data_IF_224257070304
#
_entry.id   IF_224257070304
#
_cell.length_a   1.000
_cell.length_b   1.000
_cell.length_c   1.000
_cell.angle_alpha   90.00
_cell.angle_beta   90.00
_cell.angle_gamma   90.00
#
_symmetry.space_group_name_H-M   'P 1'
#
loop_
_entity.id
_entity.type
_entity.pdbx_description
1 polymer ?
#
# COMPACT_ATOMS: atom_id res chain seq x y z
N UNK A 1 9.51 21.03 -23.36
CA UNK A 1 8.49 22.04 -23.25
C UNK A 1 7.61 21.99 -21.46
N UNK A 2 8.27 22.56 -21.10
CA UNK A 2 8.56 23.23 -19.49
C UNK A 2 6.83 23.42 -18.80
N UNK A 3 6.24 22.39 -18.44
CA UNK A 3 5.15 22.67 -17.21
C UNK A 3 5.00 23.62 -16.46
N UNK A 4 5.41 24.69 -16.43
CA UNK A 4 5.19 25.52 -14.98
C UNK A 4 3.31 25.39 -14.79
N UNK A 5 3.10 24.32 -13.48
CA UNK A 5 1.93 24.33 -12.92
C UNK A 5 1.99 26.10 -11.67
N UNK A 6 0.57 26.91 -12.21
CA UNK A 6 0.49 27.95 -11.60
C UNK A 6 0.79 27.52 -10.34
N UNK A 7 0.02 28.82 -9.27
CA UNK A 7 0.20 28.36 -7.81
C UNK A 7 -1.82 28.07 -7.91
N UNK A 8 -2.64 28.49 -8.43
CA UNK A 8 -3.98 28.33 -8.01
C UNK A 8 -4.18 26.85 -8.43
N UNK A 9 -3.77 26.38 -9.89
CA UNK A 9 -3.58 24.62 -9.88
C UNK A 9 -3.19 24.11 -8.79
N UNK A 10 -1.95 24.11 -7.36
CA UNK A 10 -1.82 23.36 -6.53
C UNK A 10 -2.79 23.66 -5.58
N UNK A 11 -3.47 24.70 -5.60
CA UNK A 11 -4.62 24.78 -4.45
C UNK A 11 -6.03 23.96 -5.10
N UNK A 12 -6.47 24.14 -6.28
CA UNK A 12 -7.61 23.15 -6.59
C UNK A 12 -6.89 21.51 -6.61
N UNK A 13 -5.81 21.27 -7.30
CA UNK A 13 -5.24 20.05 -6.76
C UNK A 13 -5.41 19.22 -5.40
N UNK A 14 -4.98 20.30 -4.26
CA UNK A 14 -4.68 19.68 -2.71
C UNK A 14 -6.00 19.68 -2.25
N UNK A 15 -6.97 20.26 -2.90
CA UNK A 15 -8.72 20.68 -2.44
C UNK A 15 -9.16 18.99 -2.95
N UNK A 16 -9.18 18.64 -4.21
CA UNK A 16 -9.06 17.47 -4.80
C UNK A 16 -9.25 16.20 -3.95
N UNK A 17 -7.80 16.42 -3.95
CA UNK A 17 -6.95 14.88 -2.91
C UNK A 17 -7.94 14.98 -1.20
N UNK A 18 -8.06 16.25 -0.87
CA UNK A 18 -8.83 15.90 0.74
C UNK A 18 -9.74 15.77 0.47
N UNK A 19 -10.64 15.88 -0.67
CA UNK A 19 -11.68 15.79 -0.87
C UNK A 19 -11.83 13.82 -1.52
N UNK A 20 -10.95 13.26 -2.20
CA UNK A 20 -10.64 12.12 -2.50
C UNK A 20 -10.78 11.29 -0.79
N UNK A 21 -9.54 11.73 -0.27
CA UNK A 21 -9.40 11.21 1.24
C UNK A 21 -10.92 11.01 2.37
N UNK A 22 -11.56 12.03 2.47
CA UNK A 22 -12.24 12.10 3.09
C UNK A 22 -13.72 11.38 2.57
N UNK A 23 -13.79 10.78 1.60
CA UNK A 23 -14.68 10.20 0.80
C UNK A 23 -14.23 8.73 1.07
N UNK A 24 -13.09 8.50 0.92
CA UNK A 24 -12.53 6.81 1.51
C UNK A 24 -12.21 6.90 2.95
N UNK A 25 -12.50 7.88 3.73
CA UNK A 25 -12.38 7.45 5.00
C UNK A 25 -14.00 7.78 5.97
N UNK A 26 -14.45 8.18 5.36
CA UNK A 26 -16.26 8.14 5.38
C UNK A 26 -16.90 6.96 5.13
N UNK A 27 -16.39 6.29 3.99
CA UNK A 27 -16.63 5.22 3.30
C UNK A 27 -16.12 3.78 4.19
N UNK A 28 -15.17 3.67 4.93
CA UNK A 28 -14.55 2.86 5.12
C UNK A 28 -14.73 2.79 7.12
N UNK A 29 -15.63 4.43 7.51
CA UNK A 29 -16.11 4.44 9.04
C UNK A 29 -17.28 3.58 9.06
N UNK A 30 -18.17 3.66 7.77
CA UNK A 30 -19.48 2.87 7.56
C UNK A 30 -19.39 1.27 6.99
N UNK A 31 -17.98 0.83 6.64
CA UNK A 31 -18.24 -0.44 6.48
C UNK A 31 -17.57 -0.95 8.22
N UNK A 32 -16.74 -0.43 8.62
CA UNK A 32 -16.70 -0.49 9.97
C UNK A 32 -17.70 -0.68 10.84
N UNK A 33 -18.41 0.26 11.09
CA UNK A 33 -19.53 0.09 11.64
C UNK A 33 -20.42 -1.08 11.26
N UNK A 34 -20.87 -1.32 9.92
CA UNK A 34 -21.89 -2.45 9.62
C UNK A 34 -21.17 -3.91 9.76
N UNK A 35 -19.65 -3.82 9.34
CA UNK A 35 -19.26 -5.12 9.40
C UNK A 35 -17.69 -5.63 10.59
N UNK A 36 -18.29 -6.41 11.41
CA UNK A 36 -17.44 -6.57 12.46
C UNK A 36 -16.07 -6.77 12.18
N UNK A 37 -14.80 -6.14 13.01
CA UNK A 37 -13.57 -6.51 12.70
C UNK A 37 -12.69 -6.21 10.50
N UNK A 38 -14.22 -5.26 9.76
CA UNK A 38 -13.52 -5.04 8.89
C UNK A 38 -11.95 -4.92 8.45
N UNK A 39 -11.47 -3.43 9.33
CA UNK A 39 -9.96 -3.47 9.34
C UNK A 39 -8.95 -4.92 9.22
N UNK A 40 -9.56 -6.47 9.56
CA UNK A 40 -8.74 -7.64 9.83
C UNK A 40 -9.28 -8.06 8.39
N UNK A 41 -10.00 -7.99 7.59
CA UNK A 41 -10.20 -8.34 5.90
C UNK A 41 -9.75 -7.58 4.99
N UNK A 42 -8.84 -6.72 5.17
CA UNK A 42 -8.20 -6.03 4.37
C UNK A 42 -6.88 -6.42 4.23
N UNK A 43 -6.17 -6.57 2.64
CA UNK A 43 -5.03 -7.67 2.29
C UNK A 43 -4.41 -6.11 1.56
N UNK A 44 -3.52 -5.16 2.64
CA UNK A 44 -2.48 -4.13 1.99
C UNK A 44 -1.52 -4.36 0.96
N UNK A 45 -1.15 -4.03 0.32
CA UNK A 45 0.10 -4.12 -0.59
C UNK A 45 0.26 -3.15 -0.97
N UNK A 46 1.91 -3.08 -1.12
CA UNK A 46 2.57 -1.90 -1.28
C UNK A 46 4.45 -2.71 -1.92
N UNK A 47 5.17 -1.92 -2.33
CA UNK A 47 6.48 -2.21 -2.92
C UNK A 47 7.17 -1.38 -1.68
N UNK A 48 8.04 -1.78 -1.35
CA UNK A 48 9.57 -1.46 -0.79
C UNK A 48 10.95 -1.70 -1.03
N UNK A 49 12.06 -0.59 -1.48
CA UNK A 49 13.45 -0.89 -2.50
C UNK A 49 14.18 -1.31 -0.96
N UNK A 50 14.90 -2.19 -1.02
CA UNK A 50 16.28 -2.10 0.05
C UNK A 50 17.88 -2.60 -0.56
N UNK A 51 18.59 -1.71 -0.54
CA UNK A 51 19.98 -1.05 -1.10
C UNK A 51 21.46 -1.65 -0.61
N UNK A 52 22.36 -2.25 -1.17
CA UNK A 52 23.48 -2.69 0.10
C UNK A 52 24.01 -1.37 0.05
N UNK A 53 24.40 -0.62 -1.19
CA UNK A 53 24.91 0.66 -1.32
C UNK A 53 23.58 1.77 -2.00
N UNK A 54 23.80 3.01 -1.29
CA UNK A 54 22.70 3.89 -1.63
C UNK A 54 22.21 4.79 -3.22
N UNK A 55 23.28 4.09 -4.32
CA UNK A 55 23.17 4.32 -5.43
C UNK A 55 22.78 2.84 -6.24
N UNK A 56 21.95 3.34 -6.90
CA UNK A 56 21.61 2.23 -7.98
C UNK A 56 21.30 3.09 -9.38
N UNK A 57 21.77 2.65 -10.38
CA UNK A 57 21.46 3.66 -11.64
C UNK A 57 20.20 2.93 -12.10
N UNK A 58 19.01 3.25 -12.24
CA UNK A 58 17.87 3.34 -12.52
C UNK A 58 17.46 2.81 -13.94
N UNK A 59 18.89 3.07 -15.11
CA UNK A 59 18.82 2.57 -16.19
C UNK A 59 18.51 1.59 -15.98
N UNK A 60 19.73 0.73 -15.60
CA UNK A 60 20.40 -0.67 -15.36
C UNK A 60 19.57 -1.31 -15.05
N UNK A 61 18.34 -1.51 -14.03
CA UNK A 61 17.24 -2.63 -14.38
C UNK A 61 16.16 -2.23 -14.53
N UNK A 62 16.39 -2.04 -16.09
CA UNK A 62 15.09 -2.23 -17.05
C UNK A 62 14.66 -3.79 -17.30
N UNK A 63 14.17 -4.40 -16.67
CA UNK A 63 13.67 -5.44 -17.21
C UNK A 63 12.55 -5.07 -18.35
N UNK A 64 13.14 -5.73 -19.58
CA UNK A 64 11.84 -5.72 -20.43
C UNK A 64 11.05 -6.65 -20.41
N UNK A 65 9.82 -6.54 -20.00
CA UNK A 65 8.90 -8.01 -20.57
C UNK A 65 7.42 -7.47 -21.29
N UNK A 66 7.41 -8.49 -21.92
CA UNK A 66 6.54 -8.63 -22.80
C UNK A 66 5.55 -8.57 -22.16
N UNK A 67 4.80 -8.82 -20.94
CA UNK A 67 3.90 -8.70 -20.13
C UNK A 67 3.71 -7.52 -18.79
N UNK A 68 2.95 -7.34 -18.60
CA UNK A 68 2.72 -6.22 -17.35
C UNK A 68 3.57 -7.16 -16.41
N UNK A 69 4.82 -6.21 -15.65
CA UNK A 69 5.47 -7.24 -14.98
C UNK A 69 4.84 -7.38 -13.39
N UNK A 70 3.67 -6.01 -13.20
CA UNK A 70 2.36 -6.81 -11.87
C UNK A 70 1.70 -7.57 -12.15
N UNK A 71 1.27 -7.61 -13.69
CA UNK A 71 0.56 -9.03 -13.46
C UNK A 71 1.19 -10.09 -13.49
N UNK A 72 2.56 -10.42 -14.06
CA UNK A 72 3.52 -11.62 -13.45
C UNK A 72 3.31 -11.86 -12.36
N UNK A 73 3.57 -10.70 -11.48
CA UNK A 73 3.90 -10.53 -9.96
C UNK A 73 2.18 -11.43 -9.45
N UNK A 74 1.20 -11.00 -9.62
CA UNK A 74 0.08 -11.16 -9.08
C UNK A 74 -0.40 -12.80 -9.12
N UNK A 75 -0.09 -13.11 -10.78
CA UNK A 75 -0.59 -14.19 -11.32
C UNK A 75 0.34 -15.32 -10.67
N UNK A 76 1.16 -15.39 -10.81
CA UNK A 76 2.51 -16.20 -10.74
C UNK A 76 2.70 -16.11 -8.78
N UNK A 77 2.82 -15.61 -7.96
CA UNK A 77 3.55 -15.68 -6.60
C UNK A 77 2.25 -15.16 -5.99
N UNK A 78 1.18 -13.37 -6.17
CA UNK A 78 0.68 -13.52 -5.19
C UNK A 78 -0.89 -14.75 -4.77
N UNK A 79 -1.29 -14.29 -6.31
CA UNK A 79 -2.68 -15.27 -6.21
C UNK A 79 -2.52 -16.94 -5.76
N UNK A 80 -1.13 -17.86 -5.90
CA UNK A 80 -0.98 -19.00 -5.61
C UNK A 80 -0.86 -19.21 -4.22
N UNK A 81 -0.40 -18.26 -3.22
CA UNK A 81 -0.56 -18.03 -1.71
C UNK A 81 -1.64 -18.17 -1.17
N UNK A 82 -2.68 -17.14 -2.02
CA UNK A 82 -4.06 -17.12 -1.97
C UNK A 82 -4.76 -18.11 -1.42
N UNK A 83 -4.37 -19.42 -2.22
CA UNK A 83 -5.23 -20.73 -2.17
C UNK A 83 -5.31 -21.54 -1.03
N UNK A 84 -4.61 -21.34 0.34
CA UNK A 84 -4.60 -20.98 1.14
C UNK A 84 -5.71 -20.55 2.45
N UNK A 85 -6.21 -19.77 1.67
CA UNK A 85 -7.09 -18.96 2.60
C UNK A 85 -8.10 -18.57 1.96
N UNK A 86 -9.13 -18.39 2.31
CA UNK A 86 -10.75 -17.86 2.31
C UNK A 86 -10.31 -16.35 1.26
N UNK A 87 -10.30 -16.12 0.05
CA UNK A 87 -10.64 -14.50 -0.24
C UNK A 87 -11.95 -14.16 -0.39
N UNK A 88 -12.90 -14.84 -0.35
CA UNK A 88 -14.02 -14.56 -0.69
C UNK A 88 -14.71 -13.43 0.37
N UNK A 89 -13.80 -13.33 1.56
CA UNK A 89 -14.41 -12.46 2.91
C UNK A 89 -13.30 -11.22 2.48
N UNK A 90 -12.17 -11.57 1.53
CA UNK A 90 -11.22 -10.56 1.64
C UNK A 90 -11.12 -9.18 0.57
N UNK A 91 -10.65 -7.76 1.25
CA UNK A 91 -10.69 -6.71 0.75
C UNK A 91 -9.10 -6.57 0.04
N UNK A 92 -8.80 -6.42 -1.31
CA UNK A 92 -7.53 -6.62 -1.41
C UNK A 92 -7.25 -4.91 -1.66
N UNK A 93 -6.07 -4.37 -1.43
CA UNK A 93 -5.94 -2.85 -1.59
C UNK A 93 -4.21 -2.97 -2.13
N UNK A 94 -4.71 -1.48 -3.16
CA UNK A 94 -3.75 -1.42 -3.89
C UNK A 94 -3.25 0.80 -4.22
N UNK A 95 -1.95 1.01 -4.05
CA UNK A 95 -2.40 2.21 -4.33
C UNK A 95 -2.30 2.70 -5.89
N UNK A 96 -2.16 3.70 -6.16
CA UNK A 96 -2.39 4.72 -7.48
C UNK A 96 -1.45 4.32 -8.08
N UNK A 97 -0.35 4.00 -8.44
CA UNK A 97 0.84 3.50 -9.01
C UNK A 97 0.43 3.18 -10.24
N UNK A 98 1.24 3.72 -11.03
CA UNK A 98 0.77 3.36 -13.10
C UNK A 98 0.78 1.73 -13.45
N UNK A 99 1.49 0.84 -12.64
CA UNK A 99 1.58 -0.22 -12.87
C UNK A 99 0.17 -1.16 -12.49
N UNK A 100 -0.09 -0.34 -11.20
CA UNK A 100 -0.56 -0.85 -10.27
C UNK A 100 -2.58 -0.78 -11.12
N UNK A 101 -2.47 0.62 -11.52
CA UNK A 101 -3.64 1.10 -12.35
C UNK A 101 -4.01 0.60 -14.04
N UNK A 102 -2.68 -0.22 -14.28
CA UNK A 102 -3.20 -0.17 -15.61
C UNK A 102 -4.35 -1.62 -15.41
N UNK A 103 -5.12 -0.94 -16.93
CA UNK A 103 -6.62 -1.68 -17.04
C UNK A 103 -6.37 -3.47 -16.92
N UNK A 104 -4.86 -3.72 -17.53
CA UNK A 104 -4.79 -5.41 -17.39
C UNK A 104 -4.84 -5.71 -15.79
N UNK A 105 -3.82 -5.05 -14.60
CA UNK A 105 -4.07 -5.56 -13.48
C UNK A 105 -5.44 -5.05 -12.87
N UNK A 106 -5.77 -4.36 -13.16
CA UNK A 106 -7.52 -4.04 -12.77
C UNK A 106 -8.36 -5.16 -12.64
N UNK A 107 -8.22 -5.13 -14.04
CA UNK A 107 -9.24 -6.44 -14.61
C UNK A 107 -8.73 -7.67 -14.00
N UNK A 108 -7.66 -7.81 -13.78
CA UNK A 108 -7.14 -9.25 -13.19
C UNK A 108 -7.42 -9.50 -11.63
N UNK A 109 -7.30 -8.38 -11.25
CA UNK A 109 -7.82 -8.09 -10.00
C UNK A 109 -9.31 -7.87 -9.27
N UNK A 110 -9.74 -7.59 -10.04
CA UNK A 110 -11.81 -7.88 -10.29
C UNK A 110 -12.01 -9.11 -10.77
N UNK A 111 -11.55 -10.19 -11.13
CA UNK A 111 -11.72 -11.47 -11.42
C UNK A 111 -11.42 -12.17 -10.32
N UNK A 112 -10.33 -11.30 -9.57
CA UNK A 112 -9.99 -12.09 -8.13
C UNK A 112 -11.31 -11.47 -6.79
N UNK A 113 -11.10 -10.31 -6.78
CA UNK A 113 -11.67 -9.51 -5.42
C UNK A 113 -13.22 -9.64 -5.99
N UNK A 114 -13.86 -9.38 -7.24
CA UNK A 114 -14.66 -8.53 -7.39
C UNK A 114 -15.40 -6.79 -6.94
N UNK A 115 -15.78 -6.68 -6.24
CA UNK A 115 -16.39 -5.49 -6.01
C UNK A 115 -15.13 -5.14 -4.35
N UNK A 116 -14.84 -6.07 -3.95
CA UNK A 116 -14.08 -5.87 -2.86
C UNK A 116 -12.39 -5.09 -3.00
N UNK A 117 -12.41 -4.67 -4.12
CA UNK A 117 -11.28 -4.01 -4.45
C UNK A 117 -11.26 -2.27 -4.48
N UNK A 118 -10.06 -2.46 -3.40
CA UNK A 118 -9.76 -0.44 -3.13
C UNK A 118 -8.35 0.00 -3.55
N UNK A 119 -8.48 0.20 -5.20
CA UNK A 119 -7.64 0.56 -5.83
C UNK A 119 -7.84 2.32 -6.89
N UNK A 120 -7.30 3.15 -6.90
CA UNK A 120 -7.42 4.52 -8.02
C UNK A 120 -8.31 4.25 -8.93
N UNK A 121 -8.91 2.66 -9.21
CA UNK A 121 -9.14 2.74 -10.53
C UNK A 121 -10.46 1.54 -10.28
N UNK A 122 -10.14 1.04 -8.79
CA UNK A 122 -11.51 -0.12 -8.36
C UNK A 122 -12.67 0.43 -8.21
N UNK A 123 -13.98 -0.76 -7.46
CA UNK A 123 -15.06 -0.41 -6.77
C UNK A 123 -15.26 1.00 -5.84
N UNK A 124 -14.39 0.92 -5.00
CA UNK A 124 -13.70 1.49 -4.38
C UNK A 124 -12.28 2.43 -4.32
N UNK A 125 -12.70 3.69 -4.32
CA UNK A 125 -11.16 4.71 -5.17
C UNK A 125 -10.09 4.94 -3.57
N UNK A 126 -9.40 4.39 -4.27
CA UNK A 126 -8.38 4.72 -2.96
C UNK A 126 -7.64 5.91 -3.57
N UNK A 127 -7.34 7.17 -2.49
CA UNK A 127 -7.31 8.13 -2.27
C UNK A 127 -5.69 8.39 -2.83
N UNK A 128 -5.41 9.94 -3.99
CA UNK A 128 -3.68 9.64 -4.11
C UNK A 128 -3.07 10.19 -3.10
N UNK A 129 -1.89 10.39 -2.93
CA UNK A 129 -0.81 10.40 -1.83
C UNK A 129 -1.22 9.99 -0.30
N UNK A 130 -2.09 8.86 -0.12
CA UNK A 130 -2.17 8.82 1.25
C UNK A 130 -1.33 7.28 2.08
N UNK A 131 -0.01 7.75 2.07
CA UNK A 131 0.93 6.47 3.04
C UNK A 131 0.46 6.43 4.21
N UNK A 132 0.10 8.03 4.49
CA UNK A 132 -0.61 7.71 6.23
C UNK A 132 -1.66 6.44 6.36
N UNK A 133 -1.92 6.17 5.17
CA UNK A 133 -3.56 5.55 5.41
C UNK A 133 -2.62 3.72 5.00
N UNK A 134 -1.53 3.60 4.46
CA UNK A 134 -1.33 2.51 4.62
C UNK A 134 -0.51 1.52 5.59
N UNK A 135 -0.28 0.52 6.64
CA UNK A 135 0.31 -0.17 7.34
C UNK A 135 1.66 -0.59 6.82
N UNK A 136 1.94 -0.83 5.46
CA UNK A 136 2.82 -0.35 4.99
C UNK A 136 3.94 0.76 5.16
N UNK A 137 3.40 1.42 4.48
CA UNK A 137 4.19 2.86 4.85
C UNK A 137 4.07 3.68 6.10
N UNK A 138 3.32 3.37 6.96
CA UNK A 138 3.47 4.37 7.77
C UNK A 138 4.21 3.46 9.35
N UNK A 139 4.03 2.29 9.25
CA UNK A 139 4.66 0.78 10.21
C UNK A 139 5.44 0.30 9.91
N UNK A 140 5.38 -0.94 8.44
CA UNK A 140 5.98 -2.30 8.04
C UNK A 140 7.59 -1.35 7.91
N UNK A 141 7.30 -1.17 6.75
CA UNK A 141 8.93 -0.67 5.87
C UNK A 141 9.68 0.35 6.97
N UNK A 142 9.58 0.75 7.76
CA UNK A 142 10.26 1.96 8.60
C UNK A 142 10.83 0.97 9.88
N UNK A 143 9.79 -0.29 10.33
CA UNK A 143 10.55 -1.10 11.01
C UNK A 143 11.18 -2.03 10.35
N UNK A 144 10.87 -2.72 9.83
CA UNK A 144 11.48 -3.68 8.39
C UNK A 144 13.01 -3.11 8.11
N UNK A 145 13.28 -2.33 7.91
CA UNK A 145 14.31 -1.45 7.35
C UNK A 145 15.05 -0.80 8.66
N UNK A 146 14.55 -0.67 9.90
CA UNK A 146 15.63 -0.36 11.30
C UNK A 146 16.49 -1.62 11.70
N UNK A 147 15.52 -2.49 10.93
CA UNK A 147 16.08 -4.08 11.95
C UNK A 147 16.97 -4.84 10.44
N UNK A 148 16.80 -4.75 9.10
CA UNK A 148 17.51 -5.43 8.30
C UNK A 148 18.67 -4.25 7.95
N UNK A 149 19.15 -3.54 8.78
CA UNK A 149 20.27 -2.59 8.69
C UNK A 149 21.35 -2.58 9.67
N UNK A 150 20.50 -3.36 10.99
CA UNK A 150 20.87 -2.92 11.79
C UNK A 150 22.32 -3.32 12.21
N UNK A 151 22.64 -4.80 11.14
CA UNK A 151 24.14 -5.24 11.43
C UNK A 151 24.60 -4.96 9.85
N UNK A 152 24.47 -3.92 9.08
CA UNK A 152 25.22 -3.29 8.10
C UNK A 152 25.32 -4.48 6.78
N UNK A 153 24.62 -5.11 6.25
CA UNK A 153 24.96 -6.31 5.74
C UNK A 153 25.27 -6.00 4.18
N UNK A 154 26.47 -6.18 3.86
CA UNK A 154 27.82 -6.18 2.86
C UNK A 154 27.21 -7.33 1.54
N UNK A 155 26.70 -8.10 0.97
CA UNK A 155 26.47 -8.69 0.32
C UNK A 155 24.84 -8.57 -0.09
N UNK A 156 24.49 -9.33 -1.00
CA UNK A 156 22.85 -9.13 -1.31
C UNK A 156 22.26 -10.35 -0.36
N UNK A 157 23.16 -11.64 -0.89
CA UNK A 157 22.37 -12.44 0.12
C UNK A 157 22.93 -12.60 1.37
N UNK A 158 23.52 -11.59 2.43
CA UNK A 158 23.27 -11.59 3.21
C UNK A 158 22.27 -10.07 3.83
N UNK A 159 21.56 -9.26 2.81
CA UNK A 159 20.34 -8.57 2.88
C UNK A 159 19.25 -9.21 2.51
N UNK A 160 19.36 -10.19 1.42
CA UNK A 160 17.89 -11.01 1.67
C UNK A 160 18.18 -11.80 2.88
N UNK A 161 18.72 -12.50 3.52
CA UNK A 161 18.53 -13.18 4.56
C UNK A 161 18.12 -12.27 5.46
N UNK A 162 18.31 -11.28 5.73
CA UNK A 162 17.65 -9.83 6.79
C UNK A 162 16.74 -9.60 6.79
N UNK A 163 15.99 -9.38 5.15
CA UNK A 163 14.63 -9.28 5.11
C UNK A 163 13.98 -10.44 5.53
N UNK A 164 14.27 -11.69 5.04
CA UNK A 164 13.56 -12.80 5.14
C UNK A 164 13.36 -12.96 6.39
N UNK A 165 14.23 -12.97 7.56
CA UNK A 165 14.57 -13.13 9.16
C UNK A 165 13.52 -12.30 9.09
N UNK A 166 13.29 -10.82 9.04
CA UNK A 166 12.99 -9.41 9.84
C UNK A 166 11.61 -10.17 9.49
N UNK A 167 11.12 -10.21 8.91
CA UNK A 167 9.75 -10.22 7.97
C UNK A 167 9.50 -11.68 8.53
N UNK A 168 9.73 -12.80 8.80
CA UNK A 168 9.41 -14.11 9.68
C UNK A 168 9.72 -13.72 11.08
N UNK A 169 10.21 -12.94 12.24
CA UNK A 169 10.10 -12.38 13.62
C UNK A 169 9.31 -11.47 13.36
N UNK A 170 8.35 -11.02 12.69
CA UNK A 170 6.95 -10.09 12.90
C UNK A 170 5.72 -11.01 13.51
N UNK A 171 5.49 -10.77 14.84
CA UNK A 171 4.67 -11.35 15.74
C UNK A 171 3.15 -10.84 15.29
N UNK A 172 2.06 -11.50 15.06
CA UNK A 172 0.90 -11.59 14.93
C UNK A 172 0.32 -10.68 15.83
N UNK A 173 0.63 -9.95 17.19
CA UNK A 173 0.07 -8.98 17.88
C UNK A 173 0.92 -7.68 17.78
N UNK A 174 1.98 -7.70 17.28
CA UNK A 174 2.25 -6.73 16.41
C UNK A 174 1.47 -5.50 15.12
N UNK A 175 1.56 -7.09 14.21
CA UNK A 175 0.53 -6.83 13.32
C UNK A 175 -1.20 -6.21 13.91
N UNK A 176 -1.68 -7.01 14.75
CA UNK A 176 -2.99 -6.90 15.66
C UNK A 176 -2.97 -5.19 15.86
N UNK A 177 -2.01 -4.52 16.49
CA UNK A 177 -1.91 -3.34 17.02
C UNK A 177 -1.54 -2.32 15.88
N UNK A 178 -0.86 -2.75 14.75
CA UNK A 178 -0.78 -1.93 13.51
C UNK A 178 -2.30 -1.69 13.10
N UNK A 179 -3.06 -2.88 12.63
CA UNK A 179 -4.29 -2.27 12.08
C UNK A 179 -5.39 -2.05 13.09
N UNK A 180 -5.54 -2.35 14.40
CA UNK A 180 -6.15 -1.75 15.54
C UNK A 180 -6.21 0.05 15.24
N UNK A 181 -4.59 0.51 14.92
CA UNK A 181 -4.02 2.17 15.27
C UNK A 181 -4.77 2.54 13.46
N UNK A 182 -5.12 2.12 12.63
CA UNK A 182 -5.90 2.02 11.33
C UNK A 182 -7.02 2.74 11.29
N UNK A 183 -7.63 2.08 12.37
CA UNK A 183 -8.88 2.91 12.37
C UNK A 183 -8.70 3.99 13.18
N UNK A 184 -8.00 4.09 14.04
CA UNK A 184 -7.45 5.69 15.06
C UNK A 184 -6.90 6.93 13.71
N UNK A 185 -6.12 6.33 12.65
CA UNK A 185 -5.88 7.29 11.74
C UNK A 185 -7.14 7.59 10.77
N UNK A 186 -7.92 7.08 10.38
CA UNK A 186 -9.03 6.79 10.02
C UNK A 186 -9.74 8.35 10.78
N UNK A 187 -10.02 7.91 12.07
CA UNK A 187 -10.69 9.11 12.45
C UNK A 187 -9.99 10.37 12.54
N UNK A 188 -8.46 10.60 13.06
CA UNK A 188 -7.66 11.45 12.90
C UNK A 188 -7.75 12.25 11.27
N UNK A 189 -8.13 11.26 10.47
CA UNK A 189 -8.38 12.32 8.82
C UNK A 189 -9.60 12.89 8.64
N UNK A 190 -10.46 12.41 9.50
CA UNK A 190 -11.90 13.11 9.68
C UNK A 190 -11.76 14.21 10.27
N UNK A 191 -11.27 14.29 11.49
CA UNK A 191 -11.24 15.22 12.16
C UNK A 191 -10.11 16.54 11.71
N UNK A 192 -9.17 16.01 11.12
CA UNK A 192 -8.30 16.60 10.40
C UNK A 192 -9.15 17.52 8.96
N UNK A 193 -10.31 17.27 8.75
CA UNK A 193 -11.00 17.57 7.59
C UNK A 193 -9.98 17.00 6.12
N UNK A 194 -9.39 15.80 6.51
CA UNK A 194 -8.90 15.13 5.47
C UNK A 194 -6.88 16.30 5.28
N UNK A 195 -6.47 16.93 6.19
CA UNK A 195 -5.20 16.74 6.49
C UNK A 195 -4.20 15.53 7.08
N UNK A 196 -2.54 15.83 6.39
CA UNK A 196 -1.73 14.28 6.67
C UNK A 196 -1.56 13.93 7.67
N UNK A 197 -2.14 12.95 8.84
CA UNK A 197 -1.68 12.35 10.02
C UNK A 197 0.26 12.65 10.13
N UNK A 198 0.43 13.47 11.20
CA UNK A 198 1.75 13.34 11.55
C UNK A 198 1.93 12.07 12.35
N UNK A 199 3.70 11.83 12.06
CA UNK A 199 4.39 10.66 12.71
C UNK A 199 3.90 10.81 14.00
N UNK A 200 2.66 10.47 14.93
CA UNK A 200 2.24 10.68 16.59
C UNK A 200 1.87 9.47 16.83
N UNK A 201 2.12 8.10 16.68
CA UNK A 201 1.53 7.24 17.88
C UNK A 201 2.99 6.07 17.28
#
# INVERSE_FOLDING_TARGET
MNFFYSKDNLGALHFKYDQARRRFVEWAQNEIAVVPDFHKRILFSDEAHFWLNGYVNKQNCRIWSEANPQVAKITNFFIPELNNHDVQELWFQQDGATCHTARATIDLLKDTFGDRLISRFGPVNWPPRSCDLTPLDYFLWGYAKSLVYADKPQTLDHLEDNIRRVIADIRPQMLGKVIENWTSRLDYNRASRGSHARNHI
#
